data_IF_452129476785
#
_entry.id   IF_452129476785
#
_cell.length_a   1.000
_cell.length_b   1.000
_cell.length_c   1.000
_cell.angle_alpha   90.00
_cell.angle_beta   90.00
_cell.angle_gamma   90.00
#
_symmetry.space_group_name_H-M   'P 1'
#
loop_
_entity.id
_entity.type
_entity.pdbx_description
1 polymer ?
#
# COMPACT_ATOMS: atom_id res chain seq x y z
N UNK A 1 -18.65 -18.90 1.23
CA UNK A 1 -18.07 -18.06 0.00
C UNK A 1 -18.80 -16.52 1.28
N UNK A 2 -17.88 -15.79 1.29
CA UNK A 2 -17.50 -15.06 2.61
C UNK A 2 -17.42 -13.46 2.01
N UNK A 3 -18.38 -12.74 1.69
CA UNK A 3 -17.99 -11.25 0.94
C UNK A 3 -17.40 -10.18 1.76
N UNK A 4 -17.58 -10.74 3.22
CA UNK A 4 -16.80 -9.52 3.99
C UNK A 4 -16.32 -10.57 5.77
N UNK A 5 -15.11 -10.16 6.41
CA UNK A 5 -14.67 -10.44 6.94
C UNK A 5 -16.01 -11.39 8.62
N UNK A 6 -17.02 -10.55 8.44
CA UNK A 6 -17.94 -10.69 9.46
C UNK A 6 -18.27 -12.31 9.34
N UNK A 7 -18.75 -12.31 8.04
CA UNK A 7 -19.46 -13.73 7.75
C UNK A 7 -18.31 -14.92 8.18
N UNK A 8 -17.40 -14.62 7.04
CA UNK A 8 -16.40 -15.84 7.75
C UNK A 8 -16.08 -15.76 9.16
N UNK A 9 -15.72 -14.74 9.95
CA UNK A 9 -15.69 -14.61 11.84
C UNK A 9 -17.06 -15.45 12.62
N UNK A 10 -18.55 -14.93 11.92
CA UNK A 10 -19.62 -15.67 12.43
C UNK A 10 -19.96 -17.21 12.70
N UNK A 11 -19.00 -17.61 11.16
CA UNK A 11 -19.19 -18.94 10.65
C UNK A 11 -18.60 -19.74 11.73
N UNK A 12 -16.80 -19.37 11.07
CA UNK A 12 -16.21 -20.38 11.66
C UNK A 12 -15.89 -19.79 13.46
N UNK A 13 -16.13 -19.12 13.37
CA UNK A 13 -15.57 -18.75 15.30
C UNK A 13 -16.80 -18.58 16.56
N UNK A 14 -18.14 -18.56 15.57
CA UNK A 14 -19.38 -18.00 16.50
C UNK A 14 -19.38 -16.20 16.84
N UNK A 15 -18.88 -15.98 16.48
CA UNK A 15 -18.68 -14.18 17.30
C UNK A 15 -19.07 -13.33 16.03
N UNK A 16 -19.94 -12.74 16.74
CA UNK A 16 -20.59 -11.52 15.94
C UNK A 16 -20.35 -10.06 16.30
N UNK A 17 -18.90 -9.70 15.78
CA UNK A 17 -18.42 -8.37 15.65
C UNK A 17 -18.77 -7.62 14.41
N UNK A 18 -19.69 -7.04 14.37
CA UNK A 18 -20.33 -6.22 13.47
C UNK A 18 -19.20 -5.45 12.94
N UNK A 19 -18.34 -4.76 13.42
CA UNK A 19 -17.05 -3.61 12.39
C UNK A 19 -16.50 -4.76 11.51
N UNK A 20 -16.65 -5.71 11.17
CA UNK A 20 -15.85 -6.83 10.64
C UNK A 20 -16.83 -6.67 9.05
N UNK A 21 -18.00 -6.07 8.94
CA UNK A 21 -18.61 -5.63 7.64
C UNK A 21 -18.07 -5.17 6.82
N UNK A 22 -17.16 -4.01 7.11
CA UNK A 22 -16.56 -3.22 6.56
C UNK A 22 -15.35 -3.63 5.20
N UNK A 23 -14.70 -4.63 6.20
CA UNK A 23 -13.50 -5.35 5.21
C UNK A 23 -13.96 -6.46 4.30
N UNK A 24 -13.93 -6.20 3.51
CA UNK A 24 -14.32 -7.27 2.19
C UNK A 24 -13.21 -8.05 2.42
N UNK A 25 -13.44 -9.04 2.38
CA UNK A 25 -12.39 -10.83 2.26
C UNK A 25 -11.69 -10.51 0.94
N UNK A 26 -11.91 -10.05 -0.34
CA UNK A 26 -11.22 -9.25 -1.30
C UNK A 26 -9.90 -8.24 -1.03
N UNK A 27 -10.33 -7.71 -0.44
CA UNK A 27 -9.51 -6.25 0.20
C UNK A 27 -8.65 -7.07 1.08
N UNK A 28 -8.95 -7.73 2.02
CA UNK A 28 -8.33 -8.34 2.89
C UNK A 28 -7.15 -9.29 2.42
N UNK A 29 -7.52 -10.09 1.63
CA UNK A 29 -6.59 -10.78 0.98
C UNK A 29 -5.37 -10.17 0.15
N UNK A 30 -5.67 -9.27 -0.52
CA UNK A 30 -5.23 -7.80 -1.26
C UNK A 30 -3.82 -7.37 -0.56
N UNK A 31 -4.44 -7.01 0.39
CA UNK A 31 -3.52 -6.31 1.49
C UNK A 31 -2.54 -7.32 1.78
N UNK A 32 -3.22 -8.69 2.64
CA UNK A 32 -2.12 -9.68 2.88
C UNK A 32 -1.16 -10.39 1.95
N UNK A 33 -1.30 -10.57 0.40
CA UNK A 33 -0.83 -10.81 -0.67
C UNK A 33 0.52 -9.53 -0.64
N UNK A 34 0.28 -8.40 -0.50
CA UNK A 34 1.14 -6.97 -0.38
C UNK A 34 2.06 -7.36 0.74
N UNK A 35 1.51 -7.99 1.92
CA UNK A 35 2.61 -8.14 3.50
C UNK A 35 3.56 -9.26 2.92
N UNK A 36 2.69 -10.30 2.37
CA UNK A 36 3.82 -11.43 2.15
C UNK A 36 4.67 -11.29 1.25
N UNK A 37 4.29 -10.83 0.10
CA UNK A 37 4.91 -10.61 -0.76
C UNK A 37 6.60 -9.62 -0.62
N UNK A 38 6.01 -8.43 0.00
CA UNK A 38 7.24 -7.81 0.59
C UNK A 38 8.12 -8.56 1.86
N UNK A 39 7.63 -9.26 2.50
CA UNK A 39 8.57 -9.84 3.38
C UNK A 39 9.30 -10.84 2.90
N UNK A 40 8.31 -11.77 1.73
CA UNK A 40 9.25 -13.07 0.88
C UNK A 40 10.29 -12.31 -0.05
N UNK A 41 10.36 -11.11 -0.66
CA UNK A 41 10.81 -10.32 -1.20
C UNK A 41 12.32 -9.92 -0.27
N UNK A 42 12.34 -9.52 0.76
CA UNK A 42 12.98 -8.62 1.93
C UNK A 42 13.81 -10.05 2.24
N UNK A 43 13.00 -11.41 2.98
CA UNK A 43 13.78 -12.59 2.99
C UNK A 43 14.90 -12.74 1.46
N UNK A 44 14.76 -12.51 0.73
CA UNK A 44 15.32 -13.55 -0.96
C UNK A 44 16.30 -12.37 -0.92
N UNK A 45 15.94 -11.00 -0.52
CA UNK A 45 17.17 -9.96 -1.11
C UNK A 45 17.95 -9.86 -0.12
N UNK A 46 17.47 -10.87 1.59
CA UNK A 46 18.73 -10.89 2.81
C UNK A 46 19.16 -11.86 2.54
N UNK A 47 19.05 -13.02 1.64
CA UNK A 47 19.42 -14.21 1.86
C UNK A 47 20.41 -14.08 0.25
N UNK A 48 19.93 -13.20 -0.87
CA UNK A 48 21.03 -12.86 -1.88
C UNK A 48 22.06 -11.91 -1.51
N UNK A 49 21.83 -11.19 -0.55
CA UNK A 49 22.80 -10.47 0.57
C UNK A 49 23.82 -10.82 1.06
N UNK A 50 23.36 -12.19 1.67
CA UNK A 50 24.58 -12.77 2.51
C UNK A 50 25.37 -13.93 1.37
N UNK A 51 24.79 -14.26 0.60
CA UNK A 51 25.40 -14.88 -0.47
C UNK A 51 26.39 -14.22 -1.27
N UNK A 52 26.60 -12.70 -1.33
CA UNK A 52 27.63 -11.90 -1.71
C UNK A 52 27.30 -11.32 -3.23
N UNK A 53 25.76 -11.88 -3.24
CA UNK A 53 25.28 -10.95 -4.86
C UNK A 53 24.83 -9.93 -5.23
N UNK A 54 24.71 -9.30 -4.24
CA UNK A 54 23.96 -8.23 -3.99
C UNK A 54 25.02 -7.27 -2.85
N UNK A 55 25.17 -6.00 -3.32
CA UNK A 55 25.95 -5.17 -2.35
C UNK A 55 25.20 -3.68 -1.98
N UNK A 56 25.62 -3.19 -0.85
CA UNK A 56 24.72 -2.19 -0.12
C UNK A 56 25.73 -0.88 -0.77
N UNK A 57 24.70 0.49 -0.85
CA UNK A 57 25.01 1.49 -1.25
C UNK A 57 24.98 2.28 -0.24
N UNK A 58 26.16 3.17 -0.29
CA UNK A 58 26.34 3.99 1.00
C UNK A 58 25.97 5.47 0.81
N UNK A 59 24.98 6.28 1.67
CA UNK A 59 24.65 7.39 1.07
C UNK A 59 25.24 8.15 2.28
N UNK A 60 25.18 9.42 2.17
CA UNK A 60 24.81 10.42 3.65
C UNK A 60 23.75 10.75 3.59
N UNK A 61 23.72 10.54 4.79
CA UNK A 61 22.38 10.85 5.33
C UNK A 61 22.44 11.80 6.63
N UNK A 62 21.91 13.23 6.66
CA UNK A 62 21.94 14.07 7.83
C UNK A 62 20.98 13.46 9.27
N UNK A 63 21.65 12.97 10.07
CA UNK A 63 21.05 12.40 10.91
C UNK A 63 20.59 13.28 12.53
N UNK A 64 19.57 13.35 12.97
CA UNK A 64 19.43 14.34 14.16
C UNK A 64 18.56 15.60 13.81
N UNK A 65 18.25 16.15 12.74
CA UNK A 65 17.60 16.91 12.74
C UNK A 65 16.28 17.04 13.31
N UNK A 66 15.46 17.93 13.71
CA UNK A 66 14.51 18.04 14.28
C UNK A 66 13.36 17.97 13.41
N UNK A 67 11.98 17.47 13.81
CA UNK A 67 10.85 17.15 12.70
C UNK A 67 10.88 18.54 11.83
N UNK A 68 10.45 18.02 10.68
CA UNK A 68 10.76 19.60 9.77
C UNK A 68 8.63 19.76 9.49
N UNK A 69 8.38 21.25 9.38
CA UNK A 69 7.14 21.54 9.36
C UNK A 69 6.55 20.71 8.26
N UNK A 70 6.99 20.22 7.17
CA UNK A 70 6.50 19.86 6.13
C UNK A 70 6.29 18.42 6.35
N UNK A 71 7.39 17.39 7.38
CA UNK A 71 6.75 16.05 7.58
C UNK A 71 6.05 16.08 8.73
N UNK A 72 5.44 17.19 9.44
CA UNK A 72 4.56 17.11 10.68
C UNK A 72 3.38 17.31 9.96
N UNK A 73 3.43 18.31 8.71
CA UNK A 73 1.83 18.63 7.84
C UNK A 73 1.89 16.97 7.34
N UNK A 74 2.46 16.62 6.15
CA UNK A 74 2.23 15.58 5.95
C UNK A 74 1.91 14.34 6.52
N UNK A 75 2.45 13.85 8.23
CA UNK A 75 1.94 13.02 8.33
C UNK A 75 0.49 13.61 9.51
N UNK A 76 -0.05 14.71 9.53
CA UNK A 76 -1.00 15.49 10.16
C UNK A 76 -2.26 15.23 8.62
N UNK A 77 -1.74 15.30 7.44
CA UNK A 77 -2.72 15.48 6.73
C UNK A 77 -2.68 13.52 6.29
N UNK A 78 -1.80 12.57 6.62
CA UNK A 78 -2.17 11.31 6.41
C UNK A 78 -3.43 11.05 7.21
N UNK A 79 -3.14 11.06 8.59
CA UNK A 79 -3.77 10.69 9.66
C UNK A 79 -5.26 11.78 9.38
N UNK A 80 -5.22 12.87 8.86
CA UNK A 80 -6.57 13.05 9.12
C UNK A 80 -7.70 12.58 7.66
N UNK A 81 -6.72 11.96 6.72
CA UNK A 81 -7.79 11.19 5.99
C UNK A 81 -8.19 10.13 6.38
N UNK A 82 -7.27 9.25 6.85
CA UNK A 82 -7.46 7.96 7.51
C UNK A 82 -8.62 8.47 8.42
N UNK A 83 -8.39 9.44 9.60
CA UNK A 83 -9.06 9.57 10.32
C UNK A 83 -10.67 10.19 9.73
N UNK A 84 -10.32 10.65 8.87
CA UNK A 84 -11.86 11.29 8.22
C UNK A 84 -12.38 10.63 7.26
N UNK A 85 -12.10 9.56 6.85
CA UNK A 85 -12.60 8.33 5.84
C UNK A 85 -12.38 6.95 6.60
N UNK A 86 -11.53 6.18 6.91
CA UNK A 86 -11.27 4.92 7.18
C UNK A 86 -11.94 4.77 8.56
N UNK A 87 -11.17 5.75 9.46
CA UNK A 87 -12.09 5.76 11.13
C UNK A 87 -13.21 6.56 10.94
N UNK A 88 -13.91 6.74 10.37
CA UNK A 88 -15.18 7.58 9.98
C UNK A 88 -16.26 5.83 9.19
N UNK A 89 -15.65 5.15 8.73
CA UNK A 89 -16.64 4.28 8.38
C UNK A 89 -17.03 3.40 9.64
N UNK A 90 -16.19 3.27 10.82
CA UNK A 90 -16.61 2.79 11.82
C UNK A 90 -17.36 3.72 12.53
N UNK A 91 -17.58 4.88 12.69
CA UNK A 91 -18.30 5.87 13.82
C UNK A 91 -19.76 6.53 13.24
N UNK A 92 -19.22 6.88 11.82
CA UNK A 92 -20.88 7.32 11.53
C UNK A 92 -22.27 6.14 10.83
N UNK A 93 -22.73 6.89 10.98
CA UNK A 93 -23.73 5.76 10.86
C UNK A 93 -23.90 4.83 9.93
N UNK A 94 -24.59 3.43 9.87
CA UNK A 94 -24.70 2.50 8.98
C UNK A 94 -25.11 3.17 7.66
N UNK A 95 -26.26 4.15 7.36
CA UNK A 95 -27.04 4.14 6.59
C UNK A 95 -26.26 5.16 5.38
N UNK A 96 -24.90 5.76 5.67
CA UNK A 96 -24.09 6.40 4.83
C UNK A 96 -22.61 5.52 4.70
N UNK A 97 -22.73 4.33 5.25
CA UNK A 97 -21.37 3.95 5.53
C UNK A 97 -21.33 2.49 4.83
N UNK A 98 -22.93 2.18 4.06
CA UNK A 98 -23.67 0.66 4.05
C UNK A 98 -22.73 0.21 2.74
N UNK A 99 -21.79 1.21 1.74
CA UNK A 99 -21.05 0.76 0.86
C UNK A 99 -19.72 1.42 0.98
N UNK A 100 -18.53 0.67 1.56
CA UNK A 100 -17.06 1.63 2.08
C UNK A 100 -16.53 1.61 0.87
N UNK A 101 -17.26 1.06 -0.14
CA UNK A 101 -16.05 1.77 -1.64
C UNK A 101 -16.32 3.43 -2.18
N UNK A 102 -18.10 3.50 -2.11
CA UNK A 102 -18.88 4.71 -2.89
C UNK A 102 -18.50 5.55 -1.51
N UNK A 103 -18.45 4.99 0.18
CA UNK A 103 -18.12 6.15 0.69
C UNK A 103 -16.77 6.80 0.99
N UNK A 104 -15.89 6.18 0.93
CA UNK A 104 -14.37 6.39 0.27
C UNK A 104 -13.79 7.32 -0.67
N UNK A 105 -14.16 6.93 -1.97
CA UNK A 105 -14.60 7.90 -3.14
C UNK A 105 -15.60 8.83 -2.46
N UNK A 106 -16.80 9.30 -2.18
CA UNK A 106 -17.54 10.26 -1.91
C UNK A 106 -16.73 11.60 -1.16
N UNK A 107 -17.51 12.80 -0.98
CA UNK A 107 -17.14 13.60 0.04
C UNK A 107 -17.05 13.54 1.34
N UNK A 108 -18.05 12.54 1.66
CA UNK A 108 -18.68 12.81 3.22
C UNK A 108 -17.12 11.79 4.08
N UNK A 109 -17.58 12.29 5.18
CA UNK A 109 -16.56 11.76 5.91
C UNK A 109 -16.92 12.44 7.86
N UNK A 110 -15.73 11.95 8.77
CA UNK A 110 -16.40 13.01 9.90
C UNK A 110 -14.68 13.54 10.27
N UNK A 111 -15.05 14.29 10.43
CA UNK A 111 -14.23 15.99 10.44
C UNK A 111 -13.26 15.86 12.11
N UNK A 112 -13.75 15.65 13.74
CA UNK A 112 -13.36 15.15 14.11
C UNK A 112 -12.44 13.87 14.10
N UNK A 113 -13.04 12.65 13.87
CA UNK A 113 -12.23 12.06 13.46
C UNK A 113 -10.88 12.17 13.21
N UNK A 114 -11.09 12.82 11.85
CA UNK A 114 -9.47 13.53 11.09
C UNK A 114 -8.82 14.61 11.85
N UNK A 115 -9.38 15.48 12.72
CA UNK A 115 -8.50 15.94 13.12
C UNK A 115 -7.60 15.36 14.66
N UNK A 116 -8.71 14.92 15.02
CA UNK A 116 -7.80 14.22 16.99
C UNK A 116 -6.81 13.04 16.01
N UNK A 117 -7.25 12.21 14.48
CA UNK A 117 -6.26 11.45 14.67
C UNK A 117 -4.81 11.91 13.69
N UNK A 118 -4.84 12.82 12.57
CA UNK A 118 -4.30 14.14 12.79
C UNK A 118 -3.44 14.72 13.19
N UNK A 119 -3.62 15.32 14.44
CA UNK A 119 -2.85 15.63 15.14
C UNK A 119 -2.22 14.90 16.13
N UNK A 120 -2.75 13.09 16.22
CA UNK A 120 -2.19 11.97 16.63
C UNK A 120 -1.04 11.87 16.01
N UNK A 121 -0.89 11.46 14.68
CA UNK A 121 -0.01 10.98 13.79
C UNK A 121 1.50 12.58 13.45
N UNK A 122 0.53 13.67 13.67
CA UNK A 122 2.20 14.51 14.03
C UNK A 122 2.55 14.37 15.26
N UNK A 123 1.85 14.39 16.24
CA UNK A 123 2.31 14.41 17.48
C UNK A 123 3.07 13.02 17.62
N UNK A 124 3.19 12.03 17.28
CA UNK A 124 3.83 10.50 17.37
C UNK A 124 5.16 11.07 16.05
N UNK A 125 5.21 11.68 15.13
CA UNK A 125 6.46 12.15 14.40
C UNK A 125 7.17 12.72 14.85
N UNK A 126 6.63 13.80 15.54
CA UNK A 126 7.36 15.17 16.64
C UNK A 126 8.18 14.47 17.62
N UNK A 127 7.64 13.20 18.20
CA UNK A 127 8.48 12.78 19.38
C UNK A 127 9.33 11.58 19.28
N UNK A 128 9.29 11.00 17.55
CA UNK A 128 9.99 9.71 17.16
C UNK A 128 11.36 11.04 16.75
N UNK A 129 10.74 11.92 16.17
CA UNK A 129 12.50 12.55 15.92
C UNK A 129 12.91 13.55 17.17
N UNK A 130 12.12 13.98 17.77
CA UNK A 130 11.99 14.49 18.74
C UNK A 130 13.56 13.78 20.10
N UNK A 131 13.08 12.53 19.98
CA UNK A 131 13.80 11.17 20.79
C UNK A 131 15.05 11.11 19.63
N UNK A 132 15.47 11.23 18.50
CA UNK A 132 16.23 11.28 17.62
C UNK A 132 16.92 12.55 17.20
N UNK A 133 17.15 13.32 18.11
CA UNK A 133 17.68 14.71 17.63
C UNK A 133 18.76 15.10 18.09
N UNK A 134 20.00 14.86 17.68
CA UNK A 134 21.46 15.14 18.32
C UNK A 134 21.68 16.60 18.17
N UNK A 135 22.46 17.53 19.26
CA UNK A 135 22.77 18.25 19.37
C UNK A 135 23.57 19.22 18.50
N UNK A 136 24.35 18.46 17.29
CA UNK A 136 24.55 18.58 16.03
C UNK A 136 24.06 17.90 14.86
N UNK A 137 23.27 17.89 13.95
CA UNK A 137 22.78 17.28 12.79
C UNK A 137 24.26 16.39 12.33
N UNK A 138 24.93 15.49 12.09
CA UNK A 138 25.65 14.52 11.79
C UNK A 138 25.30 14.27 10.61
N UNK A 139 26.43 14.34 9.64
CA UNK A 139 26.46 13.37 8.55
C UNK A 139 26.67 11.91 8.50
N UNK A 140 26.32 10.92 8.67
CA UNK A 140 26.51 9.68 8.93
C UNK A 140 26.36 8.83 7.35
N UNK A 141 27.46 8.35 6.92
CA UNK A 141 27.17 7.38 6.29
C UNK A 141 26.35 5.92 6.45
N UNK A 142 25.55 5.94 6.19
CA UNK A 142 25.03 4.95 6.16
C UNK A 142 24.58 3.76 4.78
N UNK A 143 25.01 2.48 5.20
CA UNK A 143 24.63 1.35 4.12
C UNK A 143 23.18 0.65 3.77
N UNK A 144 23.03 1.54 2.95
CA UNK A 144 21.29 0.48 2.86
C UNK A 144 21.31 -0.46 1.80
N UNK A 145 20.65 -1.28 2.58
CA UNK A 145 20.85 -2.99 1.29
C UNK A 145 19.50 -2.79 0.45
N UNK A 146 19.81 -3.98 -0.51
CA UNK A 146 18.41 -3.88 -1.29
C UNK A 146 17.32 -4.65 -0.65
N UNK A 147 17.39 -5.13 0.23
CA UNK A 147 16.23 -5.49 1.20
C UNK A 147 15.11 -4.32 2.58
N UNK A 148 16.27 -3.31 2.61
CA UNK A 148 15.74 -2.34 3.56
C UNK A 148 14.70 -1.52 2.51
N UNK A 149 14.95 -1.24 0.83
CA UNK A 149 14.26 -0.66 0.02
C UNK A 149 13.02 -1.71 -0.44
N UNK A 150 12.87 -2.41 0.40
CA UNK A 150 11.36 -3.50 -0.44
C UNK A 150 10.05 -2.91 -0.10
N UNK A 151 9.82 -1.50 1.46
CA UNK A 151 9.13 -0.73 1.53
C UNK A 151 8.64 0.08 0.24
N UNK A 152 9.82 0.68 -0.68
CA UNK A 152 9.92 1.51 -1.43
C UNK A 152 9.28 0.84 -2.45
N UNK A 153 9.86 -0.11 -2.97
CA UNK A 153 9.49 -0.84 -4.02
C UNK A 153 8.56 -1.68 -4.13
N UNK A 154 7.25 -1.72 -2.87
CA UNK A 154 6.31 -1.93 -2.80
C UNK A 154 5.35 -0.69 -3.26
N UNK A 155 5.93 0.25 -2.83
CA UNK A 155 4.95 1.53 -3.37
C UNK A 155 4.96 1.89 -4.29
N UNK A 156 6.07 1.71 -5.10
CA UNK A 156 6.28 1.92 -6.34
C UNK A 156 5.51 1.10 -7.60
N UNK A 157 5.47 -0.34 -6.55
CA UNK A 157 4.89 -1.38 -7.34
C UNK A 157 3.18 -1.25 -7.62
N UNK A 158 2.80 -0.66 -5.94
CA UNK A 158 1.46 -0.13 -5.96
C UNK A 158 0.96 1.28 -6.80
N UNK A 159 1.71 2.63 -6.64
CA UNK A 159 1.21 3.42 -7.77
C UNK A 159 1.20 3.01 -9.37
N UNK A 160 2.24 2.53 -9.67
CA UNK A 160 2.56 2.29 -10.85
C UNK A 160 1.58 1.21 -11.36
N UNK A 161 1.49 0.18 -10.24
CA UNK A 161 0.59 -1.25 -10.76
C UNK A 161 -1.03 -0.61 -10.95
N UNK A 162 -1.43 0.62 -10.06
CA UNK A 162 -2.90 0.54 -9.52
C UNK A 162 -2.86 2.07 -11.11
N UNK A 163 -2.36 2.47 -11.19
CA UNK A 163 -2.03 3.51 -12.55
C UNK A 163 -1.92 2.91 -14.32
N UNK A 164 -1.26 2.42 -14.06
CA UNK A 164 -0.81 1.44 -15.56
C UNK A 164 -1.97 0.18 -15.94
N UNK A 165 -3.06 0.12 -14.40
CA UNK A 165 -3.56 -1.04 -15.02
C UNK A 165 -5.14 0.18 -15.60
N UNK A 166 -5.46 1.32 -14.86
CA UNK A 166 -6.36 2.04 -15.46
C UNK A 166 -5.88 2.65 -16.50
N UNK A 167 -4.75 2.90 -16.77
CA UNK A 167 -4.29 3.33 -18.49
C UNK A 167 -4.47 2.50 -19.06
N UNK A 168 -4.34 1.04 -18.72
CA UNK A 168 -4.88 0.22 -19.94
C UNK A 168 -6.49 0.00 -20.11
N UNK A 169 -7.17 -0.34 -19.36
CA UNK A 169 -8.59 0.07 -19.20
C UNK A 169 -8.70 1.00 -19.95
N UNK A 170 -8.60 2.17 -20.00
CA UNK A 170 -8.64 3.60 -20.72
C UNK A 170 -8.38 3.24 -22.24
N UNK A 171 -6.92 2.52 -22.62
CA UNK A 171 -6.98 2.03 -24.26
C UNK A 171 -7.94 1.59 -24.20
N UNK A 172 -8.32 0.05 -23.84
CA UNK A 172 -9.20 -0.81 -24.37
C UNK A 172 -10.67 -0.49 -24.62
N UNK A 173 -10.99 0.34 -23.54
CA UNK A 173 -12.60 0.48 -23.29
C UNK A 173 -12.64 2.36 -24.31
N UNK A 174 -11.58 2.61 -25.04
CA UNK A 174 -11.63 3.91 -25.46
C UNK A 174 -12.55 4.88 -25.97
N UNK A 175 -13.81 4.03 -26.25
CA UNK A 175 -14.73 4.57 -26.96
C UNK A 175 -15.66 5.08 -25.93
N UNK A 176 -15.84 4.37 -24.88
CA UNK A 176 -16.60 4.41 -23.77
C UNK A 176 -16.08 5.79 -22.76
N UNK A 177 -14.54 5.84 -23.19
CA UNK A 177 -13.66 6.76 -21.89
C UNK A 177 -14.31 8.05 -22.91
N UNK A 178 -14.21 8.21 -24.06
CA UNK A 178 -14.47 9.26 -24.58
C UNK A 178 -16.10 10.33 -24.25
N UNK A 179 -16.88 9.36 -24.14
CA UNK A 179 -18.31 9.60 -23.70
C UNK A 179 -18.09 10.35 -22.90
N UNK A 180 -17.16 10.47 -21.55
CA UNK A 180 -17.22 10.38 -20.08
C UNK A 180 -15.85 10.21 -19.35
N UNK A 181 -14.92 10.82 -20.14
CA UNK A 181 -13.98 10.92 -19.57
C UNK A 181 -13.52 11.05 -18.01
N UNK A 182 -13.79 12.09 -17.47
CA UNK A 182 -13.93 12.29 -15.60
C UNK A 182 -14.57 11.25 -14.94
N UNK A 183 -15.75 10.80 -15.43
CA UNK A 183 -16.37 9.77 -14.55
C UNK A 183 -15.52 8.41 -14.78
N UNK A 184 -15.21 8.18 -15.94
CA UNK A 184 -14.19 6.96 -16.23
C UNK A 184 -12.69 6.85 -15.50
N UNK A 185 -12.40 8.60 -15.17
CA UNK A 185 -10.98 7.87 -15.08
C UNK A 185 -11.16 7.76 -12.98
N UNK A 186 -12.13 8.69 -12.91
CA UNK A 186 -12.58 8.61 -11.41
C UNK A 186 -12.95 7.47 -10.67
N UNK A 187 -13.74 6.04 -11.53
CA UNK A 187 -14.63 5.58 -11.22
C UNK A 187 -13.48 4.44 -10.62
N UNK A 188 -13.87 3.70 -9.23
CA UNK A 188 -13.30 3.01 -8.94
C UNK A 188 -13.40 1.51 -9.52
N UNK A 189 -14.06 1.46 -10.82
CA UNK A 189 -14.08 0.26 -12.16
C UNK A 189 -13.19 0.18 -12.91
N UNK A 190 -12.85 -0.94 -13.64
CA UNK A 190 -12.04 -0.74 -14.79
C UNK A 190 -10.75 -0.94 -14.46
N UNK A 191 -10.00 -2.02 -13.99
CA UNK A 191 -8.91 -2.27 -14.04
C UNK A 191 -8.18 -3.07 -14.77
N UNK A 192 -7.35 -3.35 -15.97
CA UNK A 192 -6.90 -4.27 -16.48
C UNK A 192 -5.38 -4.76 -16.35
N UNK A 193 -5.44 -6.00 -15.92
CA UNK A 193 -3.66 -7.02 -14.82
C UNK A 193 -3.06 -6.52 -15.86
N UNK A 194 -2.77 -6.78 -17.07
CA UNK A 194 -1.37 -6.40 -17.80
C UNK A 194 -0.90 -4.97 -18.05
N UNK A 195 -1.84 -4.10 -17.87
CA UNK A 195 -1.50 -2.63 -17.61
C UNK A 195 -0.23 -2.51 -16.47
N UNK A 196 -1.43 -3.30 -15.34
CA UNK A 196 -0.70 -3.36 -13.83
C UNK A 196 0.36 -3.26 -14.14
N UNK A 197 0.32 -5.18 -14.55
CA UNK A 197 1.99 -5.59 -14.46
C UNK A 197 3.02 -4.88 -14.95
N UNK A 198 2.51 -4.79 -16.43
CA UNK A 198 3.73 -3.97 -17.26
C UNK A 198 4.41 -3.04 -16.68
N UNK A 199 3.50 -1.75 -16.19
CA UNK A 199 3.66 -0.50 -15.72
C UNK A 199 4.72 -0.43 -14.40
N UNK A 200 3.95 -1.36 -13.44
CA UNK A 200 4.65 -1.69 -12.14
C UNK A 200 6.17 -2.30 -12.27
N UNK A 201 6.15 -3.66 -13.23
CA UNK A 201 7.38 -3.85 -13.58
C UNK A 201 8.83 -2.94 -14.33
N UNK A 202 7.93 -1.80 -15.33
CA UNK A 202 8.99 -0.80 -15.60
C UNK A 202 9.26 0.07 -14.66
N UNK A 203 8.77 0.35 -13.84
CA UNK A 203 8.85 1.29 -12.56
C UNK A 203 9.63 0.67 -11.68
N UNK A 204 9.95 -0.49 -11.19
CA UNK A 204 10.69 -1.35 -10.33
C UNK A 204 12.05 -1.45 -10.73
N UNK A 205 12.03 -1.89 -12.14
CA UNK A 205 13.06 -1.93 -13.18
C UNK A 205 13.94 -0.64 -13.11
N UNK A 206 13.37 0.66 -13.33
CA UNK A 206 14.27 1.68 -13.37
C UNK A 206 14.64 2.60 -11.50
N UNK A 207 13.72 1.98 -10.73
CA UNK A 207 13.79 2.19 -9.27
C UNK A 207 15.42 1.48 -8.88
N UNK A 208 15.70 0.28 -9.73
CA UNK A 208 15.89 -0.92 -9.18
C UNK A 208 17.62 -0.77 -9.87
N UNK A 209 17.46 0.13 -11.06
CA UNK A 209 19.25 0.31 -11.94
C UNK A 209 19.28 1.80 -10.95
N UNK A 210 18.63 2.80 -10.63
CA UNK A 210 18.84 4.06 -9.66
C UNK A 210 19.54 3.45 -8.84
N UNK A 211 19.37 2.54 -8.10
CA UNK A 211 19.71 2.18 -6.81
C UNK A 211 21.31 0.89 -7.01
N UNK A 212 21.19 0.36 -8.12
CA UNK A 212 22.20 -0.23 -8.60
C UNK A 212 21.97 -1.95 -7.89
N UNK A 213 21.01 -2.18 -7.97
CA UNK A 213 20.15 -3.23 -7.62
C UNK A 213 20.34 -4.33 -8.79
N UNK A 214 20.49 -5.59 -8.90
CA UNK A 214 21.35 -5.98 -10.06
C UNK A 214 20.17 -6.88 -10.41
N UNK A 215 19.58 -6.82 -11.64
CA UNK A 215 18.38 -6.95 -12.21
C UNK A 215 17.82 -8.59 -12.48
N UNK A 216 18.94 -9.35 -12.32
CA UNK A 216 18.80 -10.85 -12.25
C UNK A 216 18.70 -11.17 -10.87
N UNK A 217 19.26 -10.79 -10.08
CA UNK A 217 18.85 -11.21 -8.52
C UNK A 217 17.61 -10.50 -8.67
N UNK A 218 17.10 -9.21 -8.65
CA UNK A 218 15.99 -8.89 -7.85
C UNK A 218 15.00 -9.69 -8.81
N UNK A 219 14.48 -9.91 -9.96
CA UNK A 219 13.99 -11.19 -10.67
C UNK A 219 13.66 -12.32 -9.96
N UNK A 220 14.79 -13.15 -9.84
CA UNK A 220 15.13 -14.07 -9.03
C UNK A 220 14.64 -14.09 -7.62
N UNK A 221 15.12 -12.86 -7.00
CA UNK A 221 14.18 -13.05 -5.69
C UNK A 221 12.98 -12.74 -5.66
N UNK A 222 12.49 -12.20 -6.44
CA UNK A 222 10.69 -11.47 -6.42
C UNK A 222 9.75 -12.36 -7.01
N UNK A 223 10.53 -13.79 -7.95
CA UNK A 223 9.49 -15.05 -8.18
C UNK A 223 9.03 -15.60 -7.28
N UNK A 224 9.29 -15.94 -5.86
CA UNK A 224 8.57 -16.49 -5.12
C UNK A 224 7.92 -15.58 -4.07
N UNK A 225 8.12 -14.13 -4.06
CA UNK A 225 7.20 -13.52 -4.04
C UNK A 225 5.81 -13.28 -4.43
N UNK A 226 6.20 -13.19 -5.79
CA UNK A 226 5.23 -12.95 -6.52
C UNK A 226 4.25 -14.32 -7.12
N UNK A 227 4.84 -15.25 -6.91
CA UNK A 227 4.18 -16.69 -6.74
C UNK A 227 2.97 -16.69 -5.62
N UNK A 228 3.58 -16.08 -4.42
CA UNK A 228 2.86 -16.19 -2.89
C UNK A 228 2.08 -15.16 -3.17
N UNK A 229 1.96 -13.88 -3.79
CA UNK A 229 1.19 -13.08 -3.70
C UNK A 229 -0.30 -13.38 -4.80
N UNK A 230 0.06 -14.30 -5.90
CA UNK A 230 -0.72 -14.72 -6.93
C UNK A 230 -1.64 -15.30 -6.13
N UNK A 231 -1.10 -16.51 -5.57
CA UNK A 231 -1.67 -17.65 -4.79
C UNK A 231 -2.67 -17.42 -3.67
N UNK A 232 -2.46 -16.34 -2.75
CA UNK A 232 -3.12 -15.28 -1.96
C UNK A 232 -4.14 -14.51 -2.47
N UNK A 233 -3.77 -14.02 -3.58
CA UNK A 233 -5.10 -13.00 -4.25
C UNK A 233 -6.13 -14.31 -4.86
N UNK A 234 -5.66 -15.10 -5.71
CA UNK A 234 -6.36 -16.43 -5.88
C UNK A 234 -7.29 -16.99 -4.61
N UNK A 235 -7.25 -17.33 -3.70
CA UNK A 235 -7.90 -17.84 -2.10
C UNK A 235 -8.49 -16.37 -2.17
N UNK A 236 -8.52 -15.23 -2.23
CA UNK A 236 -8.84 -13.57 -1.92
C UNK A 236 -10.30 -14.17 -2.91
N UNK A 237 -10.02 -14.10 -3.96
CA UNK A 237 -11.22 -14.79 -5.28
C UNK A 237 -11.77 -15.69 -4.68
N UNK A 238 -11.77 -16.53 -4.66
CA UNK A 238 -12.44 -17.64 -3.97
C UNK A 238 -13.11 -17.33 -2.43
N UNK A 239 -12.82 -16.70 -1.47
CA UNK A 239 -13.38 -16.63 -0.40
C UNK A 239 -14.51 -15.53 -0.45
N UNK A 240 -13.90 -14.38 -1.45
CA UNK A 240 -14.85 -13.27 -1.91
C UNK A 240 -15.98 -13.64 -2.87
N UNK A 241 -15.99 -15.06 -3.54
CA UNK A 241 -17.44 -15.53 -4.68
C UNK A 241 -16.86 -14.94 -5.58
N UNK A 242 -15.85 -14.36 -6.60
CA UNK A 242 -15.08 -14.40 -7.54
C UNK A 242 -14.57 -15.50 -8.36
N UNK A 243 -14.30 -16.40 -7.39
CA UNK A 243 -13.62 -17.53 -8.22
C UNK A 243 -14.12 -18.47 -9.02
N UNK A 244 -13.34 -18.66 -10.08
CA UNK A 244 -14.21 -19.59 -11.10
C UNK A 244 -14.68 -20.95 -10.64
#
# INVERSE_FOLDING_TARGET
MYPNLYYAFKDLFNVDWKPLRFINSFGFFVALSFILGAVTLAAELRRKGKQGLLQPTEINVVVGKPASITELLLNFLLGFILGYKILALFIMDGSVTNDPQAFIFSGLGNWPAGIILGVLFAGIKWREKNKQKLPKPELRKIRFWPHDRVGEITIVALIFGLLGAKLFDIFENWSDFLKEPSSYIFSPAGLTFYGGLICAALAIWFYAKKHKIGFWHLNDAAAPALMLAYAVGRIGCQVAGDGD
#
